data_IF_281440505200
#
_entry.id   IF_281440505200
#
_cell.length_a   1.000
_cell.length_b   1.000
_cell.length_c   1.000
_cell.angle_alpha   90.00
_cell.angle_beta   90.00
_cell.angle_gamma   90.00
#
_symmetry.space_group_name_H-M   'P 1'
#
loop_
_entity.id
_entity.type
_entity.pdbx_description
1 polymer ?
#
# COMPACT_ATOMS: atom_id res chain seq x y z
N UNK A 1 -73.78 -0.57 -39.57
CA UNK A 1 -73.18 -1.98 -38.39
C UNK A 1 -72.25 -1.13 -37.81
N UNK A 2 -72.30 -1.12 -36.69
CA UNK A 2 -71.70 -0.42 -35.56
C UNK A 2 -69.89 -1.40 -35.62
N UNK A 3 -68.96 -0.63 -35.60
CA UNK A 3 -67.64 -1.29 -35.22
C UNK A 3 -67.07 -0.06 -34.49
N UNK A 4 -66.12 -0.57 -33.78
CA UNK A 4 -65.39 0.26 -32.66
C UNK A 4 -64.28 0.96 -32.81
N UNK A 5 -64.24 1.97 -32.17
CA UNK A 5 -62.92 3.04 -32.06
C UNK A 5 -62.02 1.43 -30.80
N UNK A 6 -61.00 1.57 -30.85
CA UNK A 6 -59.68 1.03 -30.13
C UNK A 6 -59.14 2.09 -29.59
N UNK A 7 -59.55 2.30 -28.06
CA UNK A 7 -58.88 3.34 -27.49
C UNK A 7 -57.29 2.57 -26.82
N UNK A 8 -56.04 2.99 -27.16
CA UNK A 8 -54.66 2.63 -26.92
C UNK A 8 -54.78 3.40 -25.53
N UNK A 9 -54.84 2.61 -24.70
CA UNK A 9 -54.43 3.44 -23.38
C UNK A 9 -52.60 3.05 -23.31
N UNK A 10 -51.95 4.28 -23.25
CA UNK A 10 -50.50 4.43 -23.04
C UNK A 10 -50.15 4.31 -21.79
N UNK A 11 -50.03 2.80 -21.28
CA UNK A 11 -49.59 3.16 -19.88
C UNK A 11 -48.11 3.80 -19.53
N UNK A 12 -48.00 5.52 -19.14
CA UNK A 12 -46.68 6.09 -18.76
C UNK A 12 -46.46 5.26 -17.02
N UNK A 13 -45.45 4.09 -17.29
CA UNK A 13 -44.64 3.67 -16.19
C UNK A 13 -43.69 4.72 -15.53
N UNK A 14 -44.23 5.27 -14.90
CA UNK A 14 -43.18 6.88 -13.94
C UNK A 14 -42.08 5.50 -13.08
N UNK A 15 -40.68 5.10 -13.57
CA UNK A 15 -39.53 4.63 -12.88
C UNK A 15 -39.33 5.42 -12.27
N UNK A 16 -39.83 5.53 -10.90
CA UNK A 16 -39.80 6.03 -9.19
C UNK A 16 -37.76 6.11 -9.29
N UNK A 17 -37.03 6.20 -10.04
CA UNK A 17 -35.62 6.09 -9.69
C UNK A 17 -35.07 7.34 -8.47
N UNK A 18 -35.04 7.38 -7.66
CA UNK A 18 -34.08 7.73 -6.46
C UNK A 18 -33.19 9.27 -7.09
N UNK A 19 -32.54 10.22 -8.10
CA UNK A 19 -31.63 10.63 -8.48
C UNK A 19 -30.39 11.04 -7.49
N UNK A 20 -30.01 9.26 -7.37
CA UNK A 20 -28.91 9.97 -6.60
C UNK A 20 -27.62 10.90 -7.20
N UNK A 21 -27.36 12.05 -6.79
CA UNK A 21 -26.29 12.98 -7.60
C UNK A 21 -25.35 12.22 -7.55
N UNK A 22 -25.26 12.44 -9.35
CA UNK A 22 -23.63 11.89 -9.74
C UNK A 22 -22.17 12.34 -8.96
N UNK A 23 -21.32 11.46 -8.53
CA UNK A 23 -20.32 11.47 -8.18
C UNK A 23 -19.04 10.96 -9.06
N UNK A 24 -17.74 12.06 -9.21
CA UNK A 24 -17.28 11.56 -9.63
C UNK A 24 -16.08 10.82 -9.89
N UNK A 25 -15.23 10.56 -10.17
CA UNK A 25 -13.95 9.82 -10.07
C UNK A 25 -13.05 9.98 -9.46
N UNK A 26 -12.40 10.35 -8.14
CA UNK A 26 -11.35 10.60 -7.40
C UNK A 26 -10.39 11.08 -8.25
N UNK A 27 -9.44 11.96 -8.28
CA UNK A 27 -7.95 12.43 -8.28
C UNK A 27 -7.09 12.23 -7.77
N UNK A 28 -5.81 12.37 -8.30
CA UNK A 28 -4.23 12.53 -7.41
C UNK A 28 -3.93 10.94 -7.26
N UNK A 29 -2.29 11.31 -7.16
CA UNK A 29 -1.52 10.15 -7.01
C UNK A 29 -1.59 9.52 -5.95
N UNK A 30 -0.90 8.52 -5.66
CA UNK A 30 -1.08 7.23 -4.38
C UNK A 30 -0.49 7.69 -3.59
N UNK A 31 -0.80 7.78 -2.42
CA UNK A 31 -0.07 8.42 -1.03
C UNK A 31 -0.26 9.81 -0.53
N UNK A 32 -1.41 10.76 -1.63
CA UNK A 32 -1.34 11.90 -1.63
C UNK A 32 -2.45 12.24 -0.58
N UNK A 33 -2.30 13.45 0.21
CA UNK A 33 -3.46 13.71 1.38
C UNK A 33 -3.30 15.41 1.03
N UNK A 34 -4.50 15.73 1.00
CA UNK A 34 -5.15 17.09 1.25
C UNK A 34 -5.23 17.95 2.37
N UNK A 35 -4.59 18.87 2.65
CA UNK A 35 -4.55 19.11 3.84
C UNK A 35 -5.45 20.56 3.85
N UNK A 36 -6.76 20.85 4.37
CA UNK A 36 -7.32 22.22 4.04
C UNK A 36 -7.71 22.66 5.58
N UNK A 37 -6.92 23.80 5.66
CA UNK A 37 -6.93 24.91 6.80
C UNK A 37 -6.91 26.22 6.67
N UNK A 38 -7.08 27.35 7.33
CA UNK A 38 -7.25 28.42 7.06
C UNK A 38 -5.20 28.58 6.80
N UNK A 39 -5.31 29.71 5.77
CA UNK A 39 -3.87 30.20 5.91
C UNK A 39 -3.09 30.35 6.75
N UNK A 40 -3.11 31.16 7.45
CA UNK A 40 -3.03 31.52 9.22
C UNK A 40 -2.57 30.24 9.93
N UNK A 41 -3.62 29.20 9.89
CA UNK A 41 -3.83 27.61 10.54
C UNK A 41 -2.36 27.33 9.84
N UNK A 42 -2.10 27.01 9.17
CA UNK A 42 -1.27 26.45 7.94
C UNK A 42 0.40 26.75 8.04
N UNK A 43 0.48 28.08 8.33
CA UNK A 43 1.80 28.43 8.80
C UNK A 43 1.84 28.42 10.39
N UNK A 44 1.21 28.36 11.49
CA UNK A 44 1.16 28.04 13.36
C UNK A 44 1.58 26.30 13.39
N UNK A 45 1.26 26.66 14.38
CA UNK A 45 1.56 25.23 15.63
C UNK A 45 0.70 24.17 14.93
N UNK A 46 -0.60 24.07 14.36
CA UNK A 46 -1.42 23.10 13.73
C UNK A 46 -1.11 22.78 12.47
N UNK A 47 -0.24 23.67 11.59
CA UNK A 47 -0.46 23.22 10.34
C UNK A 47 1.05 22.49 10.03
N UNK A 48 1.94 22.65 11.33
CA UNK A 48 3.35 21.76 12.03
C UNK A 48 2.57 20.77 12.44
N UNK A 49 1.94 20.87 13.26
CA UNK A 49 1.34 19.34 14.22
C UNK A 49 0.32 18.47 13.02
N UNK A 50 -0.30 18.91 11.92
CA UNK A 50 -0.68 18.14 10.97
C UNK A 50 0.37 17.57 9.77
N UNK A 51 1.65 18.13 10.12
CA UNK A 51 2.50 17.28 9.31
C UNK A 51 3.12 16.67 9.99
N UNK A 52 3.55 16.73 10.92
CA UNK A 52 4.03 15.84 12.02
C UNK A 52 3.73 15.05 12.41
N UNK A 53 2.21 14.73 13.02
CA UNK A 53 1.66 13.97 13.01
C UNK A 53 0.75 12.54 12.01
N UNK A 54 0.18 12.92 11.01
CA UNK A 54 0.09 12.47 9.63
C UNK A 54 1.57 12.07 9.11
N UNK A 55 2.47 12.87 9.04
CA UNK A 55 3.96 12.45 8.02
C UNK A 55 4.52 11.36 8.44
N UNK A 56 4.49 10.64 9.31
CA UNK A 56 5.09 9.78 9.96
C UNK A 56 5.98 8.46 8.58
N UNK A 57 7.16 8.55 9.09
CA UNK A 57 7.63 7.68 8.23
C UNK A 57 7.48 6.76 7.60
N UNK A 58 7.94 6.36 6.76
CA UNK A 58 7.67 4.79 5.94
C UNK A 58 9.22 3.76 6.13
N UNK A 59 8.67 2.83 7.05
CA UNK A 59 9.97 2.52 7.79
C UNK A 59 10.45 1.12 7.00
N UNK A 60 11.79 1.55 7.26
CA UNK A 60 12.90 -0.23 6.45
C UNK A 60 13.19 0.38 4.76
N UNK A 61 13.21 1.74 5.34
CA UNK A 61 14.18 2.77 3.73
C UNK A 61 15.36 2.83 4.40
N UNK A 62 16.34 2.97 3.62
CA UNK A 62 17.41 3.19 3.64
C UNK A 62 17.75 5.01 4.21
N UNK A 63 16.94 5.92 3.93
CA UNK A 63 16.41 7.35 3.57
C UNK A 63 15.28 7.68 4.37
N UNK A 64 15.05 8.15 5.79
CA UNK A 64 13.71 8.59 5.48
C UNK A 64 13.01 9.40 5.09
N UNK A 65 12.22 8.61 4.66
CA UNK A 65 10.91 9.03 3.37
C UNK A 65 9.41 8.51 4.21
N UNK A 66 8.54 10.14 4.60
CA UNK A 66 7.18 10.28 5.08
C UNK A 66 6.32 9.36 4.16
N UNK A 67 5.14 8.68 4.89
CA UNK A 67 3.98 7.98 4.12
C UNK A 67 3.28 8.51 3.41
N UNK A 68 2.92 9.62 3.30
CA UNK A 68 2.55 10.77 2.74
C UNK A 68 2.71 11.51 2.07
N UNK A 69 2.51 12.22 0.93
CA UNK A 69 2.93 13.63 0.59
C UNK A 69 1.67 14.74 0.70
N UNK A 70 2.13 15.56 1.33
CA UNK A 70 0.53 16.59 1.67
C UNK A 70 0.91 17.79 0.78
N UNK A 71 -0.56 17.91 0.38
CA UNK A 71 -1.07 19.35 -0.22
C UNK A 71 -1.88 20.34 0.44
N UNK A 72 -1.28 21.60 0.43
CA UNK A 72 -2.35 22.49 1.60
C UNK A 72 -3.30 23.07 0.43
N UNK A 73 -4.46 23.48 1.03
CA UNK A 73 -5.47 24.53 -0.06
C UNK A 73 -6.18 25.30 1.08
N UNK A 74 -6.47 26.19 1.21
CA UNK A 74 -7.37 27.12 1.88
C UNK A 74 -8.94 26.33 1.82
N UNK A 75 -9.77 27.00 2.81
CA UNK A 75 -11.47 26.85 2.56
C UNK A 75 -11.59 27.41 1.48
N UNK A 76 -10.70 28.79 0.91
CA UNK A 76 -11.72 29.48 -0.30
C UNK A 76 -11.29 29.05 -1.13
N UNK A 77 -10.09 28.39 -1.56
CA UNK A 77 -9.75 27.42 -2.97
C UNK A 77 -10.30 26.02 -2.75
N UNK A 78 -10.70 25.41 -1.69
CA UNK A 78 -11.11 24.48 -1.94
C UNK A 78 -12.81 23.83 -3.01
N UNK A 79 -12.78 23.97 -3.78
CA UNK A 79 -13.78 23.81 -4.89
C UNK A 79 -13.47 23.26 -5.81
N UNK A 80 -14.52 22.99 -6.47
CA UNK A 80 -13.81 22.29 -7.56
C UNK A 80 -13.35 20.89 -8.06
N UNK A 81 -12.28 20.73 -8.58
CA UNK A 81 -11.38 19.63 -8.88
C UNK A 81 -10.42 19.92 -7.31
N UNK A 82 -10.06 20.49 -6.65
CA UNK A 82 -9.65 20.42 -5.38
C UNK A 82 -10.31 19.40 -4.30
N UNK A 83 -11.63 19.62 -4.40
CA UNK A 83 -12.58 18.81 -3.71
C UNK A 83 -12.45 17.16 -3.97
N UNK A 84 -11.97 17.09 -5.36
CA UNK A 84 -11.76 15.28 -5.90
C UNK A 84 -11.14 14.56 -5.52
N UNK A 85 -9.80 15.07 -4.44
CA UNK A 85 -8.63 14.56 -4.20
C UNK A 85 -8.94 12.97 -3.05
N UNK A 86 -8.59 12.17 -3.47
CA UNK A 86 -8.66 10.86 -2.31
C UNK A 86 -8.74 10.84 -0.80
N UNK A 87 -7.79 11.46 -0.67
CA UNK A 87 -7.97 11.87 1.14
C UNK A 87 -7.59 13.67 1.79
N UNK A 88 -8.12 13.56 2.23
CA UNK A 88 -8.51 15.14 2.61
C UNK A 88 -8.62 14.88 4.24
N UNK A 89 -7.89 16.04 4.79
CA UNK A 89 -7.92 16.36 6.41
C UNK A 89 -8.61 17.58 5.88
N UNK A 90 -9.45 18.19 6.71
CA UNK A 90 -9.83 19.12 6.64
C UNK A 90 -10.47 19.68 8.30
N UNK A 91 -9.65 20.62 8.51
CA UNK A 91 -9.76 21.57 10.02
C UNK A 91 -10.81 22.62 9.94
N UNK A 92 -11.85 22.87 10.44
CA UNK A 92 -12.64 23.99 11.19
C UNK A 92 -12.61 24.17 12.41
N UNK A 93 -12.56 25.53 12.18
CA UNK A 93 -12.99 26.00 13.34
C UNK A 93 -14.42 26.21 13.56
N UNK A 94 -14.48 25.84 14.89
CA UNK A 94 -16.46 25.94 15.27
C UNK A 94 -16.41 25.49 16.47
N UNK A 95 -17.82 25.96 17.33
CA UNK A 95 -18.31 26.37 18.52
C UNK A 95 -18.35 24.07 19.13
N UNK A 96 -18.50 23.68 17.89
CA UNK A 96 -18.83 22.03 18.82
C UNK A 96 -17.36 21.61 18.14
N UNK A 97 -16.56 20.40 19.18
CA UNK A 97 -15.33 19.68 19.13
C UNK A 97 -15.74 18.28 18.61
N UNK A 98 -15.53 17.78 17.44
CA UNK A 98 -16.12 16.50 16.47
C UNK A 98 -15.23 16.42 15.51
N UNK A 99 -14.69 15.00 15.46
CA UNK A 99 -14.32 14.14 14.64
C UNK A 99 -15.13 13.62 13.36
N UNK A 100 -15.17 13.56 12.19
CA UNK A 100 -16.11 12.67 11.60
C UNK A 100 -15.36 12.03 10.06
N UNK A 101 -15.56 10.90 9.92
CA UNK A 101 -15.40 10.54 8.68
C UNK A 101 -16.07 10.04 7.66
N UNK A 102 -15.98 11.48 6.32
CA UNK A 102 -17.38 10.78 5.54
C UNK A 102 -16.24 10.07 4.41
N UNK A 103 -17.15 9.21 3.68
CA UNK A 103 -16.74 8.52 2.92
C UNK A 103 -17.24 8.49 1.58
N UNK A 104 -16.47 8.95 -0.03
CA UNK A 104 -17.21 9.56 -1.40
C UNK A 104 -18.03 10.97 -1.31
N UNK A 105 -17.27 11.71 -0.31
CA UNK A 105 -18.22 13.28 -0.13
C UNK A 105 -18.42 14.01 -1.55
N UNK A 106 -17.21 13.84 -1.96
CA UNK A 106 -17.16 14.39 -3.65
C UNK A 106 -16.83 13.82 -4.61
N UNK A 107 -16.28 12.88 -4.51
CA UNK A 107 -15.52 11.76 -5.27
C UNK A 107 -15.43 10.67 -4.67
N UNK A 108 -15.38 9.42 -5.92
CA UNK A 108 -15.38 7.74 -5.38
C UNK A 108 -13.41 7.42 -6.08
N UNK A 109 -13.01 6.62 -5.16
CA UNK A 109 -13.48 6.47 -3.91
C UNK A 109 -12.66 7.64 -2.88
N UNK A 110 -13.30 8.48 -2.13
CA UNK A 110 -12.69 9.73 -1.51
C UNK A 110 -13.06 9.13 0.28
N UNK A 111 -11.96 9.52 0.80
CA UNK A 111 -11.79 9.19 2.89
C UNK A 111 -11.67 10.92 3.24
N UNK A 112 -12.70 11.31 3.51
CA UNK A 112 -12.62 12.85 4.02
C UNK A 112 -12.84 13.20 5.29
N UNK A 113 -11.78 13.34 5.94
CA UNK A 113 -11.51 13.31 7.79
C UNK A 113 -12.29 15.11 7.86
N UNK A 114 -12.99 15.12 8.76
CA UNK A 114 -13.24 16.73 9.41
C UNK A 114 -13.13 16.60 10.60
N UNK A 115 -12.22 17.41 10.87
CA UNK A 115 -11.51 17.96 12.45
C UNK A 115 -12.75 19.28 12.90
N UNK A 116 -13.32 19.17 13.86
CA UNK A 116 -13.72 20.84 14.24
C UNK A 116 -13.26 20.86 15.60
N UNK A 117 -13.00 22.15 16.48
CA UNK A 117 -13.07 22.73 17.43
C UNK A 117 -12.27 24.07 17.26
N UNK A 118 -12.70 24.33 18.62
CA UNK A 118 -13.04 25.85 18.87
C UNK A 118 -11.66 26.68 18.66
N UNK A 119 -10.54 26.06 18.88
CA UNK A 119 -8.98 26.75 18.63
C UNK A 119 -7.86 25.63 18.06
N UNK A 120 -6.74 26.02 17.73
CA UNK A 120 -5.94 25.56 17.11
C UNK A 120 -5.56 24.29 18.36
N UNK A 121 -5.14 24.45 19.72
CA UNK A 121 -4.81 22.67 20.62
C UNK A 121 -5.78 21.87 20.59
N UNK A 122 -7.15 22.41 20.36
CA UNK A 122 -7.92 21.12 20.47
C UNK A 122 -8.58 20.48 19.18
N UNK A 123 -8.41 21.54 18.25
CA UNK A 123 -7.78 20.53 16.22
C UNK A 123 -6.83 19.80 16.71
N UNK A 124 -5.38 20.37 17.03
CA UNK A 124 -4.48 19.38 17.41
C UNK A 124 -4.58 18.47 17.71
N UNK A 125 -5.25 18.18 19.17
CA UNK A 125 -5.05 17.09 19.94
C UNK A 125 -5.92 16.34 19.29
N UNK A 126 -7.60 16.58 19.09
CA UNK A 126 -8.18 15.77 17.73
C UNK A 126 -7.16 14.72 16.60
N UNK A 127 -6.73 15.54 16.28
CA UNK A 127 -5.71 15.16 15.12
C UNK A 127 -5.01 14.23 15.59
N UNK A 128 -4.31 14.38 17.04
CA UNK A 128 -3.24 13.14 17.49
C UNK A 128 -4.00 12.08 18.05
N UNK A 129 -5.04 12.35 18.54
CA UNK A 129 -6.25 10.98 19.52
C UNK A 129 -6.55 10.02 18.23
N UNK A 130 -6.74 10.44 16.92
CA UNK A 130 -7.48 10.26 16.54
C UNK A 130 -6.03 9.37 14.47
N UNK A 131 -4.66 9.47 15.15
CA UNK A 131 -3.71 9.58 14.59
C UNK A 131 -3.85 7.80 13.43
N UNK A 132 -3.65 7.14 14.40
CA UNK A 132 -3.70 5.98 14.13
C UNK A 132 -5.07 5.31 13.25
N UNK A 133 -6.09 5.55 13.59
CA UNK A 133 -7.39 5.68 12.74
C UNK A 133 -7.20 6.08 11.27
N UNK A 134 -6.95 7.55 11.21
CA UNK A 134 -7.05 8.27 10.03
C UNK A 134 -5.46 7.80 9.13
N UNK A 135 -4.66 7.52 9.86
CA UNK A 135 -3.39 6.88 8.86
C UNK A 135 -3.37 5.54 8.56
N UNK A 136 -4.37 4.43 9.63
CA UNK A 136 -4.42 3.72 9.01
C UNK A 136 -5.87 2.96 7.89
N UNK A 137 -6.57 3.80 8.36
CA UNK A 137 -7.31 4.26 7.12
C UNK A 137 -7.65 4.95 5.56
N UNK A 138 -6.29 5.85 5.47
CA UNK A 138 -5.49 6.38 4.44
C UNK A 138 -4.77 5.08 4.35
N UNK A 139 -3.78 4.51 4.55
CA UNK A 139 -2.69 3.52 4.11
C UNK A 139 -3.80 2.25 3.41
N UNK A 140 -4.63 1.67 4.11
CA UNK A 140 -5.94 0.62 3.36
C UNK A 140 -6.71 0.76 2.33
N UNK A 141 -7.03 2.65 2.49
CA UNK A 141 -7.97 2.82 0.94
C UNK A 141 -6.57 2.93 -0.16
N UNK A 142 -5.77 3.40 -0.21
CA UNK A 142 -4.70 3.59 -0.69
C UNK A 142 -4.05 2.40 -1.47
N UNK A 143 -3.92 1.30 -0.63
CA UNK A 143 -3.37 -0.05 -0.89
C UNK A 143 -4.98 -1.14 -1.45
N UNK A 144 -5.78 -0.47 -1.55
CA UNK A 144 -7.35 -0.67 -2.33
C UNK A 144 -6.84 -0.38 -3.55
N UNK A 145 -6.87 1.11 -3.61
CA UNK A 145 -6.74 1.60 -5.19
C UNK A 145 -5.65 1.45 -5.77
N UNK A 146 -3.97 1.43 -5.08
CA UNK A 146 -3.00 0.66 -5.79
C UNK A 146 -3.53 -0.85 -6.53
N UNK A 147 -4.09 -1.67 -5.60
CA UNK A 147 -4.17 -3.55 -6.24
C UNK A 147 -5.30 -2.96 -7.83
N UNK A 148 -6.53 -2.29 -7.27
CA UNK A 148 -7.34 -1.92 -8.58
C UNK A 148 -7.31 -1.40 -9.84
N UNK A 149 -5.90 -0.47 -9.62
CA UNK A 149 -4.59 -0.15 -10.62
C UNK A 149 -3.92 -0.96 -11.54
N UNK A 150 -3.44 -1.99 -10.27
CA UNK A 150 -2.26 -3.17 -10.77
C UNK A 150 -3.45 -4.40 -11.89
N UNK A 151 -4.59 -4.61 -11.23
CA UNK A 151 -5.62 -5.31 -11.79
C UNK A 151 -5.94 -4.51 -13.37
N UNK A 152 -5.92 -3.62 -13.98
CA UNK A 152 -6.06 -2.99 -15.15
C UNK A 152 -5.51 -3.76 -16.35
N UNK A 153 -3.81 -3.79 -15.94
CA UNK A 153 -3.08 -4.90 -16.40
C UNK A 153 -2.52 -5.97 -15.76
N UNK A 154 -3.45 -6.86 -15.41
CA UNK A 154 -2.96 -8.03 -14.60
C UNK A 154 -1.81 -8.86 -14.84
N UNK A 155 -0.84 -9.46 -14.44
CA UNK A 155 -0.26 -10.63 -14.87
C UNK A 155 -0.67 -12.16 -15.66
N UNK A 156 -0.89 -12.75 -16.46
CA UNK A 156 -1.49 -13.69 -16.95
C UNK A 156 -0.78 -14.86 -16.35
N UNK A 157 0.78 -15.16 -16.02
CA UNK A 157 1.49 -15.64 -15.77
C UNK A 157 1.54 -16.66 -14.26
N UNK A 158 1.32 -17.75 -14.53
CA UNK A 158 0.79 -18.96 -13.74
C UNK A 158 2.27 -19.18 -12.71
N UNK A 159 3.40 -18.97 -12.97
CA UNK A 159 4.64 -18.70 -12.53
C UNK A 159 4.64 -19.86 -11.10
N UNK A 160 4.44 -18.31 -9.94
CA UNK A 160 4.29 -18.74 -8.75
C UNK A 160 2.63 -19.74 -8.61
N UNK A 161 1.97 -20.04 -8.70
CA UNK A 161 0.71 -21.06 -8.73
C UNK A 161 1.81 -22.04 -8.98
N UNK A 162 2.17 -22.61 -10.52
CA UNK A 162 2.97 -23.73 -10.82
C UNK A 162 3.94 -23.90 -9.35
N UNK A 163 5.23 -23.20 -9.02
CA UNK A 163 6.39 -23.40 -8.92
C UNK A 163 6.39 -23.38 -7.75
N UNK A 164 5.50 -22.44 -6.26
CA UNK A 164 5.10 -22.06 -5.31
C UNK A 164 3.99 -22.72 -4.97
N UNK A 165 3.21 -22.30 -5.24
CA UNK A 165 1.53 -23.44 -4.71
C UNK A 165 0.70 -21.94 -4.20
N UNK A 166 1.77 -20.22 -4.75
CA UNK A 166 0.74 -19.64 -4.06
C UNK A 166 0.07 -18.64 -5.32
N UNK A 167 -1.06 -17.53 -5.38
CA UNK A 167 -1.72 -16.85 -6.47
C UNK A 167 -1.03 -15.36 -5.65
N UNK A 168 -0.92 -14.29 -6.29
CA UNK A 168 -0.60 -12.89 -6.35
C UNK A 168 -0.99 -12.17 -7.37
N UNK A 169 -1.50 -10.88 -7.14
CA UNK A 169 -1.94 -9.86 -7.80
C UNK A 169 -0.94 -8.65 -8.20
N UNK A 170 -0.37 -8.89 -9.00
CA UNK A 170 1.28 -8.29 -9.72
C UNK A 170 0.87 -7.65 -11.34
N UNK A 171 1.57 -6.63 -11.84
CA UNK A 171 0.99 -5.99 -13.14
C UNK A 171 2.12 -7.19 -14.16
N UNK A 172 1.01 -6.81 -15.26
CA UNK A 172 1.89 -8.20 -16.29
C UNK A 172 3.29 -7.43 -17.11
N UNK A 173 3.58 -6.31 -16.38
CA UNK A 173 5.23 -5.79 -16.59
C UNK A 173 6.17 -6.73 -16.41
N UNK A 174 5.67 -7.08 -15.37
CA UNK A 174 7.22 -8.01 -14.69
C UNK A 174 7.31 -9.13 -15.35
N UNK A 175 8.76 -9.82 -15.16
CA UNK A 175 9.37 -10.73 -16.29
C UNK A 175 9.56 -11.58 -15.13
N UNK A 176 9.57 -12.82 -15.60
CA UNK A 176 10.49 -14.18 -15.34
C UNK A 176 11.84 -13.78 -15.00
N UNK A 177 12.85 -13.92 -14.43
CA UNK A 177 14.38 -13.98 -14.67
C UNK A 177 14.90 -14.92 -14.28
N UNK A 178 13.96 -15.64 -13.52
CA UNK A 178 14.55 -16.74 -12.88
C UNK A 178 13.89 -18.23 -12.33
N UNK A 179 13.29 -18.92 -13.09
CA UNK A 179 12.31 -20.00 -12.32
C UNK A 179 13.49 -21.02 -12.16
N UNK A 180 12.92 -22.04 -10.90
CA UNK A 180 13.46 -23.12 -10.47
C UNK A 180 12.44 -24.27 -9.96
N UNK A 181 12.94 -25.09 -9.55
CA UNK A 181 11.93 -26.00 -8.72
C UNK A 181 11.57 -25.08 -7.53
N UNK A 182 12.17 -24.63 -6.53
CA UNK A 182 11.56 -24.20 -5.37
C UNK A 182 12.06 -22.68 -5.73
N UNK A 183 12.27 -22.07 -6.37
CA UNK A 183 12.55 -20.84 -6.44
C UNK A 183 12.02 -19.89 -7.88
N UNK A 184 11.80 -18.73 -8.02
CA UNK A 184 11.01 -18.03 -8.63
C UNK A 184 11.14 -15.94 -8.22
N UNK A 185 11.85 -15.66 -9.52
CA UNK A 185 12.47 -14.07 -9.11
C UNK A 185 11.77 -13.65 -10.36
N UNK A 186 10.85 -12.61 -10.07
CA UNK A 186 10.02 -11.83 -10.88
C UNK A 186 10.51 -10.25 -10.89
N UNK A 187 11.00 -9.75 -12.38
CA UNK A 187 11.20 -8.43 -11.90
C UNK A 187 10.38 -7.12 -12.89
N UNK A 188 10.23 -6.31 -12.44
CA UNK A 188 9.89 -5.16 -13.29
C UNK A 188 10.89 -3.82 -13.56
N UNK A 189 11.15 -3.55 -14.59
CA UNK A 189 12.19 -2.48 -15.12
C UNK A 189 11.31 -1.26 -14.31
N UNK A 190 11.82 -0.20 -13.67
CA UNK A 190 11.90 1.20 -14.01
C UNK A 190 12.66 2.26 -14.07
N UNK A 191 12.35 3.76 -14.10
CA UNK A 191 13.12 4.46 -15.09
C UNK A 191 14.27 4.57 -14.42
N UNK A 192 14.94 4.13 -12.81
CA UNK A 192 16.20 4.73 -13.10
C UNK A 192 16.68 3.24 -11.73
N UNK A 193 16.48 1.53 -12.06
CA UNK A 193 16.85 0.60 -11.35
C UNK A 193 15.39 -0.51 -11.80
N UNK A 194 15.19 -1.08 -10.64
CA UNK A 194 14.10 -2.25 -10.62
C UNK A 194 13.28 -2.60 -9.50
N UNK A 195 12.29 -3.06 -9.84
CA UNK A 195 11.82 -3.78 -8.95
C UNK A 195 11.14 -5.53 -8.51
N UNK A 196 11.64 -6.07 -7.53
CA UNK A 196 12.09 -7.75 -7.46
C UNK A 196 11.03 -8.13 -7.01
N UNK A 197 10.14 -9.19 -7.43
CA UNK A 197 9.76 -10.00 -6.44
C UNK A 197 10.18 -11.68 -6.58
N UNK A 198 10.52 -12.19 -5.01
CA UNK A 198 11.33 -13.59 -5.13
C UNK A 198 10.16 -14.37 -4.72
N UNK A 199 10.07 -15.52 -4.75
CA UNK A 199 9.04 -16.61 -3.73
C UNK A 199 10.05 -17.53 -3.86
N UNK A 200 10.11 -18.15 -2.53
CA UNK A 200 10.88 -19.90 -2.24
C UNK A 200 10.03 -20.72 -1.03
N UNK A 201 10.16 -21.75 -1.22
CA UNK A 201 9.87 -22.45 -0.52
C UNK A 201 10.96 -23.41 0.60
N UNK A 202 10.70 -23.32 2.19
CA UNK A 202 11.87 -24.05 3.16
C UNK A 202 11.12 -24.94 3.44
N UNK A 203 11.86 -26.20 3.68
CA UNK A 203 11.66 -27.18 4.52
C UNK A 203 10.88 -26.72 6.17
N UNK A 204 9.60 -27.92 6.19
CA UNK A 204 9.13 -27.69 7.54
C UNK A 204 10.33 -26.89 8.95
N UNK A 205 11.33 -27.72 9.02
CA UNK A 205 12.14 -28.14 10.32
C UNK A 205 13.44 -26.96 9.57
N UNK A 206 13.17 -26.15 8.75
CA UNK A 206 14.10 -25.21 8.45
C UNK A 206 14.12 -23.80 9.52
N UNK A 207 12.84 -23.52 9.64
CA UNK A 207 12.44 -22.31 10.96
C UNK A 207 11.69 -23.14 12.25
N UNK A 208 11.39 -22.60 13.16
CA UNK A 208 11.04 -23.14 14.46
C UNK A 208 9.39 -22.31 14.39
N UNK A 209 8.43 -23.26 14.93
CA UNK A 209 6.79 -22.71 14.81
C UNK A 209 6.86 -21.04 15.41
N UNK A 210 7.51 -20.63 15.92
CA UNK A 210 7.45 -19.34 15.60
C UNK A 210 8.75 -18.31 15.74
N UNK A 211 9.09 -18.40 14.11
CA UNK A 211 10.55 -17.65 13.95
C UNK A 211 10.29 -16.82 14.03
N UNK A 212 11.94 -16.46 14.73
CA UNK A 212 12.76 -15.06 15.28
C UNK A 212 13.40 -14.43 14.32
N UNK A 213 13.30 -13.66 14.28
CA UNK A 213 14.10 -12.23 12.95
C UNK A 213 15.50 -12.84 12.47
N UNK A 214 16.44 -13.06 13.41
CA UNK A 214 17.32 -14.10 13.42
C UNK A 214 17.33 -15.03 12.32
N UNK A 215 16.45 -15.84 12.22
CA UNK A 215 16.18 -16.98 11.45
C UNK A 215 15.72 -16.98 10.28
N UNK A 216 14.97 -15.93 10.29
CA UNK A 216 14.31 -15.32 9.05
C UNK A 216 15.58 -14.63 8.00
N UNK A 217 16.29 -13.78 8.67
CA UNK A 217 17.63 -13.28 8.15
C UNK A 217 18.77 -14.34 7.33
N UNK A 218 18.53 -15.39 8.40
CA UNK A 218 19.61 -15.98 8.23
C UNK A 218 18.94 -16.96 6.69
N UNK A 219 18.04 -17.46 6.65
CA UNK A 219 17.42 -17.94 5.43
C UNK A 219 17.24 -17.24 4.75
N UNK A 220 17.32 -15.79 5.08
CA UNK A 220 16.99 -14.78 3.66
C UNK A 220 18.64 -14.94 3.34
N UNK A 221 19.46 -14.76 3.51
CA UNK A 221 21.07 -14.29 3.10
C UNK A 221 21.08 -15.81 2.32
N UNK A 222 21.07 -16.65 3.18
CA UNK A 222 21.15 -18.41 2.20
C UNK A 222 20.65 -18.26 1.08
N UNK A 223 19.86 -17.74 0.82
CA UNK A 223 18.83 -17.92 -0.26
C UNK A 223 19.56 -16.27 -1.47
N UNK A 224 19.80 -15.14 -0.92
CA UNK A 224 20.31 -14.30 -1.51
C UNK A 224 21.50 -14.83 -1.55
N UNK A 225 22.33 -15.79 -0.82
CA UNK A 225 23.66 -16.09 -1.57
C UNK A 225 23.85 -17.17 -2.80
N UNK A 226 22.89 -17.84 -3.06
CA UNK A 226 22.57 -19.02 -3.85
C UNK A 226 21.71 -18.61 -5.51
N UNK A 227 21.13 -16.99 -5.17
CA UNK A 227 20.13 -17.04 -6.09
C UNK A 227 19.83 -15.79 -6.41
N UNK A 228 20.94 -14.39 -5.89
CA UNK A 228 20.53 -13.81 -6.46
C UNK A 228 22.10 -12.88 -6.01
N UNK A 229 22.70 -12.96 -7.75
CA UNK A 229 24.22 -12.64 -7.34
C UNK A 229 24.47 -11.15 -7.53
N UNK A 230 25.89 -10.33 -7.28
CA UNK A 230 25.84 -8.93 -7.18
C UNK A 230 26.60 -9.10 -8.78
N UNK A 231 26.89 -7.71 -9.54
CA UNK A 231 27.60 -7.96 -10.75
C UNK A 231 28.97 -8.43 -10.90
N UNK A 232 29.98 -8.38 -9.53
CA UNK A 232 30.89 -9.19 -9.66
C UNK A 232 31.05 -10.45 -9.23
N UNK A 233 32.17 -11.41 -9.70
CA UNK A 233 32.16 -12.48 -9.48
C UNK A 233 32.08 -12.78 -7.66
N UNK A 234 31.94 -13.18 -6.98
CA UNK A 234 31.57 -13.51 -5.63
C UNK A 234 31.37 -12.60 -4.93
N UNK A 235 30.01 -11.82 -5.63
CA UNK A 235 29.45 -10.83 -4.56
C UNK A 235 28.05 -11.28 -4.63
N UNK A 236 27.22 -10.78 -3.40
CA UNK A 236 25.66 -11.63 -3.63
C UNK A 236 24.56 -10.77 -2.74
N UNK A 237 23.48 -10.95 -2.68
CA UNK A 237 22.91 -9.81 -1.75
C UNK A 237 22.62 -11.05 -0.76
N UNK A 238 22.71 -9.84 0.51
CA UNK A 238 22.63 -10.19 2.02
C UNK A 238 21.83 -9.38 2.42
N UNK A 239 21.11 -9.18 3.60
CA UNK A 239 20.44 -8.26 4.80
C UNK A 239 22.43 -7.47 5.28
N UNK A 240 21.37 -5.86 5.09
CA UNK A 240 22.44 -5.07 5.97
C UNK A 240 22.18 -5.27 7.08
N UNK A 241 23.76 -4.82 7.81
CA UNK A 241 24.03 -5.40 9.60
C UNK A 241 24.00 -4.29 10.18
N UNK A 242 24.16 -3.04 9.65
CA UNK A 242 23.66 -1.47 10.18
C UNK A 242 22.82 -1.48 10.87
N UNK A 243 21.67 -1.66 10.28
CA UNK A 243 20.00 -1.41 10.33
C UNK A 243 19.62 -2.69 10.85
N UNK A 244 18.80 -2.77 12.03
CA UNK A 244 17.54 -3.49 12.46
C UNK A 244 16.84 -3.82 11.81
N UNK A 245 16.59 -4.76 10.71
CA UNK A 245 15.45 -4.77 10.04
C UNK A 245 13.86 -4.96 11.38
N UNK A 246 12.68 -3.88 11.07
CA UNK A 246 11.65 -4.51 11.79
C UNK A 246 11.14 -5.48 11.48
N UNK A 247 10.31 -5.84 12.40
CA UNK A 247 9.29 -7.89 12.62
C UNK A 247 8.18 -7.15 12.67
N UNK A 248 7.14 -7.79 12.55
CA UNK A 248 6.09 -8.06 12.87
C UNK A 248 5.01 -8.74 12.42
N UNK A 249 4.28 -9.92 13.74
CA UNK A 249 3.78 -11.11 13.71
C UNK A 249 2.04 -10.26 13.26
N UNK A 250 1.41 -10.46 12.08
CA UNK A 250 0.04 -9.94 11.66
C UNK A 250 -0.79 -11.46 10.91
N UNK A 251 -1.94 -11.35 10.81
CA UNK A 251 -2.43 -12.37 10.34
C UNK A 251 -3.55 -11.53 9.08
N UNK A 252 -3.26 -11.96 8.28
CA UNK A 252 -3.97 -11.89 6.45
C UNK A 252 -4.84 -13.44 6.20
N UNK A 253 -6.03 -13.15 5.70
CA UNK A 253 -7.27 -13.87 5.42
C UNK A 253 -7.04 -15.64 6.40
N UNK A 254 -6.60 -15.65 7.90
CA UNK A 254 -6.50 -16.53 8.95
C UNK A 254 -5.21 -17.25 9.01
N UNK A 255 -4.26 -16.83 7.84
CA UNK A 255 -2.75 -17.15 8.19
C UNK A 255 -2.35 -16.04 8.47
N UNK A 256 -0.69 -16.49 9.44
CA UNK A 256 -0.19 -15.91 10.32
C UNK A 256 1.36 -15.97 9.42
N UNK A 257 1.18 -14.32 9.65
CA UNK A 257 2.11 -14.05 8.13
C UNK A 257 3.18 -13.13 9.28
N UNK A 258 4.38 -13.84 9.48
CA UNK A 258 5.64 -12.66 9.99
C UNK A 258 6.36 -12.08 8.74
N UNK A 259 6.26 -10.59 8.62
CA UNK A 259 6.36 -9.48 7.96
C UNK A 259 7.69 -8.97 8.66
N UNK A 260 8.83 -9.16 7.59
CA UNK A 260 10.17 -8.21 7.76
C UNK A 260 10.07 -7.12 7.11
N UNK A 261 10.68 -6.35 7.58
CA UNK A 261 11.01 -5.03 6.70
C UNK A 261 12.59 -4.77 6.72
N UNK A 262 13.25 -4.43 5.49
CA UNK A 262 15.00 -4.09 5.95
C UNK A 262 15.96 -3.39 4.91
N UNK A 263 17.17 -3.39 4.62
CA UNK A 263 17.64 -3.22 3.80
C UNK A 263 18.30 -4.38 3.63
N UNK A 264 18.55 -4.46 1.82
CA UNK A 264 19.48 -5.11 1.46
C UNK A 264 20.87 -4.57 1.09
N UNK A 265 21.62 -5.47 1.16
CA UNK A 265 23.11 -4.97 0.32
C UNK A 265 23.71 -5.83 -0.58
N UNK A 266 24.76 -5.47 -1.17
CA UNK A 266 25.28 -6.84 -1.73
C UNK A 266 26.74 -6.95 -1.55
N UNK A 267 27.12 -7.88 -0.53
CA UNK A 267 28.23 -8.40 0.25
C UNK A 267 29.19 -7.98 -1.16
N UNK A 268 30.47 -7.02 -0.17
CA UNK A 268 31.61 -7.11 -1.34
C UNK A 268 31.15 -5.91 -2.43
N UNK A 269 30.24 -5.14 -2.24
CA UNK A 269 29.70 -3.70 -3.07
C UNK A 269 28.91 -3.36 -2.17
N UNK A 270 28.86 -2.30 -3.16
CA UNK A 270 28.35 -0.78 -3.26
C UNK A 270 26.20 -0.77 -3.02
N UNK A 271 25.87 -1.79 -3.99
CA UNK A 271 25.04 -1.88 -4.17
C UNK A 271 23.96 -2.47 -2.94
N UNK A 272 22.82 -1.02 -2.44
CA UNK A 272 21.93 -1.54 -1.66
C UNK A 272 20.57 -0.98 -1.75
N UNK A 273 19.03 -1.74 -1.54
CA UNK A 273 18.04 -0.93 -1.00
C UNK A 273 17.36 -1.83 -0.27
N UNK A 274 15.66 -1.37 0.02
CA UNK A 274 14.93 -1.61 0.91
C UNK A 274 14.20 -3.14 0.54
N UNK A 275 14.03 -3.72 1.22
CA UNK A 275 13.22 -4.97 1.05
C UNK A 275 11.62 -5.30 1.67
N UNK A 276 10.81 -6.06 1.73
CA UNK A 276 9.39 -6.50 1.94
C UNK A 276 9.20 -7.89 2.06
N UNK A 277 9.44 -8.49 3.46
CA UNK A 277 9.72 -10.42 3.55
C UNK A 277 8.39 -10.56 4.13
N UNK A 278 7.80 -11.54 3.71
CA UNK A 278 6.41 -12.20 4.15
C UNK A 278 6.82 -13.66 3.88
N UNK A 279 6.73 -14.33 5.59
CA UNK A 279 6.99 -15.57 5.71
C UNK A 279 5.60 -16.29 6.68
N UNK A 280 5.10 -17.34 5.52
CA UNK A 280 3.84 -17.96 6.57
C UNK A 280 4.03 -19.65 5.92
N UNK A 281 3.67 -20.36 6.70
CA UNK A 281 3.14 -21.56 6.75
C UNK A 281 2.03 -22.13 6.00
N UNK A 282 2.45 -23.24 5.27
CA UNK A 282 1.35 -23.59 3.95
C UNK A 282 1.15 -24.49 4.68
N UNK A 283 -0.47 -24.74 4.99
CA UNK A 283 -1.47 -25.51 6.15
C UNK A 283 -1.30 -26.58 5.46
N UNK A 284 -1.21 -27.10 3.94
CA UNK A 284 -1.08 -28.18 3.42
C UNK A 284 -0.17 -29.65 3.77
N UNK A 285 1.26 -28.84 3.10
CA UNK A 285 2.09 -29.52 3.23
C UNK A 285 3.58 -29.24 4.46
N UNK A 286 3.21 -28.53 5.30
CA UNK A 286 3.68 -27.92 6.68
C UNK A 286 5.10 -27.22 6.10
N UNK A 287 5.29 -26.93 4.61
CA UNK A 287 6.69 -26.14 4.52
C UNK A 287 6.06 -24.49 5.05
N UNK A 288 7.47 -24.00 5.32
CA UNK A 288 7.69 -22.06 4.82
C UNK A 288 7.50 -22.21 3.91
N UNK A 289 6.58 -20.81 3.39
CA UNK A 289 6.19 -20.15 1.70
C UNK A 289 7.22 -18.30 2.28
N UNK A 290 8.26 -18.50 1.58
CA UNK A 290 8.37 -16.92 1.65
C UNK A 290 8.49 -15.99 0.18
N UNK A 291 7.74 -14.84 0.73
CA UNK A 291 7.35 -14.24 -0.95
C UNK A 291 8.38 -12.64 -0.29
N UNK A 292 9.20 -11.93 -0.74
CA UNK A 292 9.95 -11.23 -0.52
C UNK A 292 9.93 -10.14 -2.36
N UNK A 293 9.44 -8.81 -1.46
CA UNK A 293 9.51 -7.67 -2.84
C UNK A 293 10.85 -6.97 -2.25
N UNK A 294 12.03 -6.44 -3.25
CA UNK A 294 12.59 -5.62 -2.96
C UNK A 294 12.91 -4.71 -4.29
N UNK A 295 13.73 -3.41 -3.58
CA UNK A 295 13.81 -1.94 -4.95
C UNK A 295 15.57 -2.13 -5.01
N UNK A 296 15.99 -2.13 -6.27
CA UNK A 296 17.13 -1.15 -6.21
C UNK A 296 16.74 -0.28 -7.17
N UNK A 297 16.83 0.96 -6.72
CA UNK A 297 16.14 2.22 -7.21
C UNK A 297 17.24 3.39 -6.84
N UNK A 298 18.77 3.37 -7.22
CA UNK A 298 19.64 4.31 -7.11
C UNK A 298 19.22 5.93 -6.95
N UNK A 299 19.75 6.45 -6.21
CA UNK A 299 19.43 8.07 -6.90
C UNK A 299 17.78 8.83 -7.23
N UNK A 300 16.73 7.81 -6.10
CA UNK A 300 15.39 8.51 -6.21
C UNK A 300 14.34 7.87 -4.74
N UNK A 301 13.37 8.44 -4.34
CA UNK A 301 13.02 7.74 -3.08
C UNK A 301 12.24 6.71 -3.73
N UNK A 302 12.21 5.60 -2.66
CA UNK A 302 11.83 4.37 -2.83
C UNK A 302 10.37 4.16 -1.58
N UNK A 303 9.81 4.80 -1.18
CA UNK A 303 8.43 4.80 -0.01
C UNK A 303 7.14 4.65 -1.24
N UNK A 304 7.50 5.57 -2.23
CA UNK A 304 6.27 4.57 -3.79
C UNK A 304 6.20 3.49 -4.46
N UNK A 305 7.66 2.93 -4.14
CA UNK A 305 8.42 1.17 -4.58
C UNK A 305 7.54 0.54 -3.93
N UNK A 306 8.47 0.86 -2.69
CA UNK A 306 7.99 -0.12 -1.58
C UNK A 306 6.21 0.19 -1.57
N UNK A 307 5.87 0.74 -1.44
CA UNK A 307 4.65 0.92 -1.04
C UNK A 307 3.59 -0.19 -2.46
N UNK A 308 4.06 -0.46 -3.40
CA UNK A 308 3.75 -0.91 -4.48
C UNK A 308 3.96 -2.69 -4.22
N UNK A 309 5.24 -2.74 -3.72
CA UNK A 309 5.89 -3.67 -3.36
C UNK A 309 4.59 -4.71 -2.22
N UNK A 310 4.64 -3.65 -1.10
CA UNK A 310 3.52 -3.80 0.43
C UNK A 310 2.56 -3.76 -0.42
N UNK A 311 1.74 -3.61 -1.47
CA UNK A 311 0.35 -3.63 -1.70
C UNK A 311 -0.12 -4.63 -2.82
N UNK A 312 0.95 -5.48 -3.24
CA UNK A 312 1.26 -6.99 -3.75
C UNK A 312 1.26 -7.87 -2.98
N UNK A 313 2.24 -7.89 -2.45
CA UNK A 313 2.18 -8.93 -1.30
C UNK A 313 0.85 -8.98 -0.64
N UNK A 314 0.62 -8.17 0.01
CA UNK A 314 -1.26 -8.13 0.63
C UNK A 314 -1.63 -8.74 -0.02
N UNK A 315 -1.70 -9.52 -1.34
CA UNK A 315 -3.11 -9.68 -1.86
C UNK A 315 -2.19 -11.43 -2.24
N UNK A 316 -1.99 -11.92 -1.49
CA UNK A 316 -0.99 -13.75 -1.50
C UNK A 316 -1.94 -14.33 -0.69
N UNK A 317 -2.41 -15.51 -1.92
CA UNK A 317 -3.28 -16.50 -1.24
C UNK A 317 -2.39 -17.82 -1.30
N UNK A 318 -2.75 -19.01 -0.83
CA UNK A 318 -2.05 -19.96 -0.90
C UNK A 318 -3.45 -20.63 -2.01
N UNK A 319 -2.71 -21.35 -2.91
CA UNK A 319 -4.08 -22.72 -3.78
C UNK A 319 -4.68 -23.60 -2.64
N UNK A 320 -5.68 -23.17 -2.47
CA UNK A 320 -6.34 -24.51 -1.77
C UNK A 320 -6.95 -24.83 -2.82
#
# INVERSE_FOLDING_TARGET
MKKSIFIFLVFLCCDNRKNQAYIPQSSGNINNVSIVMKEKDWGSGLGEDARNIIGDIYEGLPVDEPNFKFFYTSPKQFSGFSRHSRNIIYFQKDTTNKFTIYKDLYSKPQLFFLIQGEDEDILSNYLLENKALIINTIKDGERREKIRRIRKSLSKSNVLSERIGIKLVYPSIYKTVKDTFNFVWLEKQILKGTLNIISYRLPKNSLSDLPKLNEIIKARDSIGKLYIPGRLEGTYMTTDNDYKPYFYKQSIDKNIIFQTKGIWEVKNDFMAGPFLNYLFKDNKTNEWVVVEGFAFAPSVSKREYMFELSSILSTISLNN
#
